data_IF_951240467790
#
_entry.id   IF_951240467790
#
_cell.length_a   1.000
_cell.length_b   1.000
_cell.length_c   1.000
_cell.angle_alpha   90.00
_cell.angle_beta   90.00
_cell.angle_gamma   90.00
#
_symmetry.space_group_name_H-M   'P 1'
#
loop_
_entity.id
_entity.type
_entity.pdbx_description
1 polymer ?
#
# COMPACT_ATOMS: atom_id res chain seq x y z
N UNK A 1 5.08 4.12 21.62
CA UNK A 1 6.20 3.99 20.56
C UNK A 1 6.46 2.86 20.52
N UNK A 2 6.73 1.77 21.10
CA UNK A 2 6.96 0.62 20.14
C UNK A 2 5.86 -0.32 20.42
N UNK A 3 4.45 -0.03 20.42
CA UNK A 3 3.09 -0.53 20.42
C UNK A 3 2.90 -0.34 18.58
N UNK A 4 3.25 1.31 17.94
CA UNK A 4 3.00 1.16 17.15
C UNK A 4 4.19 0.62 15.76
N UNK A 5 5.26 0.29 15.94
CA UNK A 5 6.29 -0.59 14.83
C UNK A 5 6.11 -2.32 15.20
N UNK A 6 5.73 -2.54 16.39
CA UNK A 6 4.87 -4.01 16.60
C UNK A 6 4.09 -4.16 15.74
N UNK A 7 3.09 -2.96 15.69
CA UNK A 7 1.16 -3.37 14.90
C UNK A 7 2.05 -3.05 13.14
N UNK A 8 3.02 -2.54 12.86
CA UNK A 8 2.91 -2.54 11.29
C UNK A 8 3.82 -3.94 11.27
N UNK A 9 4.60 -4.15 11.68
CA UNK A 9 5.70 -5.40 11.70
C UNK A 9 4.46 -6.83 11.09
N UNK A 10 2.79 -6.44 11.64
CA UNK A 10 2.00 -7.49 11.29
C UNK A 10 1.84 -7.57 10.31
N UNK A 11 2.09 -6.41 9.27
CA UNK A 11 1.91 -6.38 7.72
C UNK A 11 2.53 -7.54 7.17
N UNK A 12 3.99 -7.55 7.35
CA UNK A 12 4.37 -9.09 6.69
C UNK A 12 3.39 -10.06 6.82
N UNK A 13 2.20 -10.32 7.96
CA UNK A 13 1.74 -11.67 8.14
C UNK A 13 0.40 -11.60 6.95
N UNK A 14 0.40 -10.57 6.56
CA UNK A 14 -0.98 -10.37 5.51
C UNK A 14 -0.60 -10.18 4.04
N UNK A 15 -1.15 -11.87 3.40
CA UNK A 15 -0.77 -12.08 2.31
C UNK A 15 -2.21 -11.12 1.35
N UNK A 16 -1.63 -11.04 0.11
CA UNK A 16 -2.40 -10.59 -0.71
C UNK A 16 -2.88 -11.28 -2.11
N UNK A 17 -4.25 -11.00 -2.51
CA UNK A 17 -4.68 -12.13 -3.69
C UNK A 17 -5.24 -13.79 -3.07
N UNK A 18 -5.91 -13.49 -1.70
CA UNK A 18 -6.16 -14.97 -0.82
C UNK A 18 -6.85 -15.20 -1.35
N UNK A 19 -7.89 -15.40 -2.88
CA UNK A 19 -8.42 -16.17 -3.62
C UNK A 19 -8.28 -16.70 -4.92
N UNK A 20 -6.72 -15.78 -5.29
CA UNK A 20 -6.44 -16.21 -6.86
C UNK A 20 -4.87 -16.96 -6.26
N UNK A 21 -4.68 -18.06 -7.45
CA UNK A 21 -3.35 -18.85 -7.46
C UNK A 21 -1.84 -18.16 -7.59
N UNK A 22 -1.18 -17.75 -6.99
CA UNK A 22 -0.38 -17.21 -7.04
C UNK A 22 1.13 -17.74 -7.26
N UNK A 23 1.81 -17.63 -8.26
CA UNK A 23 3.29 -18.20 -8.42
C UNK A 23 3.99 -17.70 -7.52
N UNK A 24 4.08 -16.48 -7.44
CA UNK A 24 4.89 -15.71 -6.12
C UNK A 24 3.70 -15.35 -4.96
N UNK A 25 3.78 -15.74 -3.75
CA UNK A 25 3.40 -14.78 -2.46
C UNK A 25 3.50 -13.16 -2.45
N UNK A 26 2.85 -12.13 -2.15
CA UNK A 26 2.70 -11.01 -2.04
C UNK A 26 2.57 -10.88 -0.93
N UNK A 27 3.07 -9.88 0.48
CA UNK A 27 2.58 -9.09 1.70
C UNK A 27 2.12 -7.41 1.69
N UNK A 28 1.68 -7.12 2.48
CA UNK A 28 1.33 -6.05 2.74
C UNK A 28 2.06 -4.91 2.57
N UNK A 29 3.97 -5.35 3.23
CA UNK A 29 4.76 -4.77 3.19
C UNK A 29 5.13 -4.66 2.07
N UNK A 30 5.22 -5.56 0.93
CA UNK A 30 5.98 -5.77 -0.13
C UNK A 30 5.05 -5.18 -1.42
N UNK A 31 3.91 -4.81 -0.73
CA UNK A 31 2.52 -4.59 -1.85
C UNK A 31 3.06 -2.47 -2.01
N UNK A 32 3.29 -2.01 0.15
CA UNK A 32 2.90 -0.55 -0.03
C UNK A 32 4.44 -0.61 0.01
N UNK A 33 5.47 -0.95 -0.30
CA UNK A 33 6.54 -0.65 -0.45
C UNK A 33 7.17 -0.26 -2.19
N UNK A 34 6.44 -0.90 -2.80
CA UNK A 34 6.24 -1.08 -4.19
C UNK A 34 5.01 0.33 -5.27
N UNK A 35 4.13 0.41 -4.39
CA UNK A 35 2.78 1.29 -4.31
C UNK A 35 3.57 2.55 -3.74
N UNK A 36 4.73 2.96 -3.18
CA UNK A 36 5.07 4.06 -2.47
C UNK A 36 5.90 4.37 -3.33
N UNK A 37 6.83 3.57 -3.95
CA UNK A 37 7.95 4.12 -4.82
C UNK A 37 7.34 4.50 -6.40
N UNK A 38 6.37 3.53 -6.61
CA UNK A 38 5.52 4.30 -7.92
C UNK A 38 5.14 5.80 -7.85
N UNK A 39 4.59 6.25 -6.25
CA UNK A 39 3.48 7.47 -5.86
C UNK A 39 4.61 8.41 -6.14
N UNK A 40 6.02 7.89 -5.11
CA UNK A 40 7.07 9.33 -5.60
C UNK A 40 7.31 9.10 -6.86
N UNK A 41 7.46 8.64 -7.81
CA UNK A 41 7.63 8.74 -8.67
C UNK A 41 6.82 9.00 -10.24
N UNK A 42 5.52 9.03 -9.96
CA UNK A 42 4.34 9.55 -10.11
C UNK A 42 4.39 11.35 -9.71
N UNK A 43 4.64 11.61 -8.75
CA UNK A 43 4.64 12.68 -8.28
C UNK A 43 6.06 13.44 -8.59
N UNK A 44 7.04 13.11 -8.50
CA UNK A 44 8.18 13.72 -9.29
C UNK A 44 7.47 13.74 -11.01
N UNK A 45 7.06 13.01 -11.59
CA UNK A 45 6.72 12.93 -13.16
C UNK A 45 5.38 14.30 -13.55
N UNK A 46 4.60 14.25 -12.43
CA UNK A 46 3.51 15.15 -12.45
C UNK A 46 4.70 16.88 -12.33
N UNK A 47 5.39 17.06 -11.69
CA UNK A 47 5.86 17.91 -11.48
C UNK A 47 6.98 18.35 -12.49
N UNK A 48 7.58 17.34 -13.19
CA UNK A 48 8.81 17.59 -14.03
C UNK A 48 7.90 17.69 -15.61
N UNK A 49 6.92 16.95 -16.05
CA UNK A 49 6.84 17.05 -17.56
C UNK A 49 5.26 17.82 -17.58
N UNK A 50 4.41 18.18 -16.67
CA UNK A 50 3.00 18.66 -16.19
C UNK A 50 2.85 19.68 -15.37
N UNK A 51 3.78 20.21 -15.18
CA UNK A 51 3.30 21.46 -14.58
C UNK A 51 3.18 21.72 -13.22
N UNK A 52 3.31 20.48 -12.12
CA UNK A 52 2.58 20.40 -11.62
C UNK A 52 3.47 20.66 -10.06
N UNK A 53 2.69 20.65 -8.98
CA UNK A 53 3.30 20.73 -7.62
C UNK A 53 3.08 19.82 -6.97
N UNK A 54 3.18 18.79 -7.42
CA UNK A 54 3.30 17.59 -5.84
C UNK A 54 3.99 17.54 -5.11
N UNK A 55 4.05 17.51 -3.81
CA UNK A 55 4.71 16.47 -2.78
C UNK A 55 5.39 15.32 -2.86
N UNK A 56 6.03 15.24 -3.29
CA UNK A 56 6.94 13.57 -3.91
C UNK A 56 6.97 12.79 -2.74
N UNK A 57 7.51 13.50 -1.67
CA UNK A 57 7.98 12.38 -0.46
C UNK A 57 6.63 12.46 0.45
N UNK A 58 5.92 13.26 0.84
CA UNK A 58 4.63 13.33 1.41
C UNK A 58 3.76 11.84 0.62
N UNK A 59 3.72 12.15 -0.96
CA UNK A 59 3.13 11.14 -1.60
C UNK A 59 3.55 9.79 -1.45
N UNK A 60 5.26 9.70 -1.13
CA UNK A 60 5.58 8.13 -1.28
C UNK A 60 5.09 7.74 1.09
N UNK A 61 5.20 9.13 1.55
CA UNK A 61 4.88 8.31 2.51
C UNK A 61 3.26 8.00 3.30
N UNK A 62 2.28 8.66 2.15
CA UNK A 62 0.97 8.25 2.42
C UNK A 62 0.81 7.08 1.81
N UNK A 63 1.54 6.97 0.87
CA UNK A 63 1.11 5.30 0.11
C UNK A 63 1.73 3.95 1.07
N UNK A 64 3.12 4.51 1.48
CA UNK A 64 3.53 3.70 2.73
C UNK A 64 2.47 2.75 3.14
N UNK A 65 1.96 3.80 4.00
CA UNK A 65 0.71 3.38 5.36
C UNK A 65 -0.40 3.48 4.91
N UNK A 66 -1.04 3.64 3.70
CA UNK A 66 -2.29 3.57 3.25
C UNK A 66 -3.26 2.13 3.60
N UNK A 67 -2.48 0.94 3.39
CA UNK A 67 -3.53 -0.61 3.71
C UNK A 67 -2.84 -0.75 5.04
N UNK A 68 -2.60 -0.02 6.02
CA UNK A 68 -1.86 -0.39 7.51
C UNK A 68 -2.96 -0.56 8.24
N UNK A 69 -4.29 -0.19 7.92
CA UNK A 69 -5.49 -0.36 8.60
C UNK A 69 -5.57 -1.89 8.03
N UNK A 70 -4.89 -2.39 7.30
CA UNK A 70 -5.76 -3.84 7.05
C UNK A 70 -4.96 -5.07 7.66
N UNK A 71 -3.98 -4.56 8.92
CA UNK A 71 -3.72 -5.43 10.10
C UNK A 71 -4.74 -6.04 10.30
N UNK A 72 -6.14 -4.99 10.87
CA UNK A 72 -7.15 -5.66 11.44
C UNK A 72 -8.03 -6.10 10.69
N UNK A 73 -8.02 -5.82 9.63
CA UNK A 73 -9.10 -6.37 8.66
C UNK A 73 -8.98 -7.62 7.78
N UNK A 74 -7.38 -7.84 7.43
CA UNK A 74 -6.94 -8.08 6.59
C UNK A 74 -7.31 -7.82 5.00
N UNK A 75 -6.40 -8.21 4.13
CA UNK A 75 -6.59 -7.60 2.71
C UNK A 75 -8.00 -8.68 2.07
N UNK A 76 -8.69 -7.68 2.14
CA UNK A 76 -10.01 -8.00 1.57
C UNK A 76 -10.35 -8.25 -0.02
N UNK A 77 -10.99 -9.59 -0.83
CA UNK A 77 -10.44 -9.55 -2.15
C UNK A 77 -11.41 -8.62 -2.79
N UNK A 78 -11.47 -8.19 -3.65
CA UNK A 78 -12.03 -7.23 -4.51
C UNK A 78 -13.88 -7.17 -4.30
N UNK A 79 -14.34 -8.80 -4.81
CA UNK A 79 -15.72 -9.01 -4.79
C UNK A 79 -16.40 -8.76 -3.29
N UNK A 80 -15.80 -8.83 -2.11
CA UNK A 80 -16.15 -8.42 -1.01
C UNK A 80 -15.84 -6.91 -0.83
N UNK A 81 -14.86 -6.21 -0.96
CA UNK A 81 -14.47 -4.45 -1.29
C UNK A 81 -15.97 -3.96 -1.47
N UNK A 82 -15.99 -4.73 -2.84
CA UNK A 82 -17.18 -3.58 -3.78
C UNK A 82 -18.64 -4.29 -3.49
N UNK A 83 -18.57 -5.50 -2.93
CA UNK A 83 -20.54 -5.88 -2.45
C UNK A 83 -21.01 -5.31 -1.99
N UNK A 84 -21.12 -4.40 -1.32
CA UNK A 84 -22.36 -3.15 -1.09
C UNK A 84 -21.78 -1.91 -0.76
N UNK A 85 -22.21 -0.97 -1.95
CA UNK A 85 -21.50 0.14 -2.16
C UNK A 85 -22.49 1.57 -1.48
#
# INVERSE_FOLDING_TARGET
MYHFFAMLSRMKNVNRWGLMRNTRRENLCEHSFETAVIAHALAVLRNTRFGGHADAQRAAVLALFHDATEIVTGDMPTPVKYFNP
#
